data_IF_286521552514
#
_entry.id   IF_286521552514
#
_cell.length_a   1.000
_cell.length_b   1.000
_cell.length_c   1.000
_cell.angle_alpha   90.00
_cell.angle_beta   90.00
_cell.angle_gamma   90.00
#
_symmetry.space_group_name_H-M   'P 1'
#
loop_
_entity.id
_entity.type
_entity.pdbx_description
1 polymer ?
#
# COMPACT_ATOMS: atom_id res chain seq x y z
N UNK A 1 9.59 12.33 17.43
CA UNK A 1 9.54 10.44 17.02
C UNK A 1 10.40 9.87 15.90
N UNK A 2 11.16 8.96 16.30
CA UNK A 2 11.38 8.27 15.13
C UNK A 2 10.53 7.83 14.70
N UNK A 3 9.92 7.50 13.71
CA UNK A 3 8.95 6.81 13.24
C UNK A 3 9.54 4.86 12.98
N UNK A 4 10.17 4.04 13.51
CA UNK A 4 9.64 3.20 13.27
C UNK A 4 9.21 2.03 12.06
N UNK A 5 10.13 1.65 11.23
CA UNK A 5 9.24 0.41 9.86
C UNK A 5 7.84 0.38 10.80
N UNK A 6 6.68 0.79 10.25
CA UNK A 6 5.64 0.21 10.42
C UNK A 6 5.11 -1.17 9.79
N UNK A 7 5.45 -2.30 10.36
CA UNK A 7 5.35 -4.07 9.64
C UNK A 7 4.34 -3.99 9.04
N UNK A 8 3.13 -3.44 9.64
CA UNK A 8 1.76 -3.56 9.29
C UNK A 8 1.33 -2.83 8.00
N UNK A 9 1.93 -1.61 8.04
CA UNK A 9 1.99 -1.10 7.26
C UNK A 9 2.32 -1.41 5.80
N UNK A 10 3.97 -1.82 5.63
CA UNK A 10 4.55 -2.44 4.92
C UNK A 10 3.69 -3.64 3.88
N UNK A 11 3.33 -4.75 5.19
CA UNK A 11 2.72 -5.77 4.75
C UNK A 11 0.76 -5.04 3.79
N UNK A 12 0.81 -4.50 4.77
CA UNK A 12 -0.54 -4.05 3.80
C UNK A 12 -0.56 -3.62 2.17
N UNK A 13 0.86 -2.58 2.01
CA UNK A 13 0.97 -2.44 0.82
C UNK A 13 1.23 -3.68 0.15
N UNK A 14 2.40 -4.66 0.65
CA UNK A 14 2.51 -5.81 0.07
C UNK A 14 0.95 -6.48 -0.62
N UNK A 15 -0.01 -6.85 0.85
CA UNK A 15 -1.21 -7.70 0.28
C UNK A 15 -1.62 -7.05 -0.98
N UNK A 16 -2.03 -5.60 -0.95
CA UNK A 16 -2.54 -4.80 -1.46
C UNK A 16 -1.43 -4.88 -3.34
N UNK A 17 -0.82 -4.97 -3.07
CA UNK A 17 -0.09 -5.14 -4.64
C UNK A 17 -0.16 -6.81 -5.18
N UNK A 18 -0.41 -7.75 -4.23
CA UNK A 18 -0.65 -8.88 -4.13
C UNK A 18 -2.00 -9.21 -4.84
N UNK A 19 -2.67 -8.14 -4.70
CA UNK A 19 -4.24 -8.76 -5.31
C UNK A 19 -4.31 -7.73 -6.60
N UNK A 20 -3.84 -6.71 -6.92
CA UNK A 20 -4.06 -6.14 -7.57
C UNK A 20 -3.15 -7.16 -9.30
N UNK A 21 -1.87 -7.56 -8.86
CA UNK A 21 -1.57 -8.59 -9.48
C UNK A 21 -2.26 -10.09 -9.76
N UNK A 22 -3.00 -10.19 -8.70
CA UNK A 22 -4.21 -11.46 -9.06
C UNK A 22 -5.03 -11.06 -9.67
N UNK A 23 -5.23 -9.40 -10.36
CA UNK A 23 -6.16 -9.25 -11.06
C UNK A 23 -6.06 -9.16 -12.49
N UNK A 24 -4.74 -9.24 -12.52
CA UNK A 24 -3.76 -9.34 -14.04
C UNK A 24 -2.89 -7.88 -14.02
N UNK A 25 -3.27 -6.71 -13.46
CA UNK A 25 -1.94 -5.51 -13.56
C UNK A 25 -0.28 -6.72 -13.34
N UNK A 26 0.55 -5.78 -14.34
CA UNK A 26 2.17 -6.09 -13.62
C UNK A 26 2.30 -5.61 -12.42
N UNK A 27 3.21 -6.47 -11.95
CA UNK A 27 4.03 -5.90 -10.68
C UNK A 27 3.64 -4.26 -10.77
N UNK A 28 4.50 -3.41 -11.83
CA UNK A 28 5.41 -2.14 -11.53
C UNK A 28 4.07 -1.25 -11.90
N UNK A 29 2.70 -1.96 -12.50
CA UNK A 29 1.73 -0.98 -12.43
C UNK A 29 0.50 -1.32 -11.35
N UNK A 30 0.75 -2.10 -10.34
CA UNK A 30 0.48 -2.83 -9.06
C UNK A 30 1.13 -1.84 -8.14
N UNK A 31 2.33 -1.55 -8.45
CA UNK A 31 3.49 -0.68 -7.01
C UNK A 31 2.36 0.67 -7.71
N UNK A 32 2.98 1.09 -8.84
CA UNK A 32 2.66 2.64 -8.97
C UNK A 32 1.07 2.57 -8.84
N UNK A 33 0.41 2.16 -8.43
CA UNK A 33 -1.58 2.34 -7.82
C UNK A 33 -1.35 2.14 -6.70
N UNK A 34 -0.69 1.25 -6.02
CA UNK A 34 -0.63 1.64 -4.74
C UNK A 34 0.21 2.70 -3.73
N UNK A 35 1.13 2.96 -4.58
CA UNK A 35 1.60 4.17 -4.30
C UNK A 35 1.15 5.68 -4.45
N UNK A 36 0.07 5.57 -5.84
CA UNK A 36 -1.09 6.91 -5.79
C UNK A 36 -1.67 6.51 -4.62
N UNK A 37 -2.70 5.65 -4.43
CA UNK A 37 -3.35 5.56 -3.37
C UNK A 37 -2.84 6.16 -1.97
N UNK A 38 -1.47 5.89 -1.33
CA UNK A 38 -1.23 6.24 -0.33
C UNK A 38 -0.52 7.87 -0.54
N UNK A 39 -0.26 8.31 -1.65
CA UNK A 39 -0.08 9.56 -1.94
C UNK A 39 -1.41 10.68 -1.95
N UNK A 40 -2.59 10.06 -2.40
CA UNK A 40 -3.76 10.83 -2.81
C UNK A 40 -4.55 10.67 -1.54
N UNK A 41 -4.54 9.63 -0.29
CA UNK A 41 -5.27 9.13 0.51
C UNK A 41 -6.44 8.45 -0.17
N UNK A 42 -6.56 8.08 -1.89
CA UNK A 42 -7.56 7.16 -2.32
C UNK A 42 -8.10 6.06 -1.53
N UNK A 43 -7.22 5.49 -0.33
CA UNK A 43 -6.97 4.16 0.25
C UNK A 43 -6.93 4.17 1.99
N UNK A 44 -8.77 4.47 2.18
CA UNK A 44 -8.98 4.45 3.81
C UNK A 44 -8.17 3.56 4.45
N UNK A 45 -8.18 2.30 3.51
CA UNK A 45 -7.10 1.37 4.71
C UNK A 45 -5.50 1.47 5.02
N UNK A 46 -5.09 1.83 3.69
CA UNK A 46 -3.77 2.63 3.68
C UNK A 46 -3.27 3.83 5.17
N UNK A 47 -4.55 4.60 4.59
CA UNK A 47 -4.58 5.86 5.81
C UNK A 47 -4.66 5.35 7.29
N UNK A 48 -5.16 4.66 7.41
CA UNK A 48 -5.33 3.82 8.97
C UNK A 48 -4.32 3.39 9.07
N UNK A 49 -3.48 2.57 8.34
CA UNK A 49 -2.08 1.39 8.83
C UNK A 49 -1.07 2.45 8.84
N UNK A 50 -1.27 4.18 8.38
CA UNK A 50 0.02 4.68 8.46
C UNK A 50 0.07 5.37 9.66
N UNK A 51 -1.12 5.78 10.18
CA UNK A 51 -0.76 6.51 11.50
C UNK A 51 -1.15 5.58 12.59
N UNK A 52 -0.63 4.07 12.53
CA UNK A 52 -0.89 3.34 13.49
C UNK A 52 0.83 2.69 13.96
#
# INVERSE_FOLDING_TARGET
MKRGVNALHILQEFILMGVLVGKGYSPEKAYETVEKWERTGGSKLLQQSKNR
#
